data_IF_013315043088
#
_entry.id   IF_013315043088
#
_cell.length_a   1.000
_cell.length_b   1.000
_cell.length_c   1.000
_cell.angle_alpha   90.00
_cell.angle_beta   90.00
_cell.angle_gamma   90.00
#
_symmetry.space_group_name_H-M   'P 1'
#
loop_
_entity.id
_entity.type
_entity.pdbx_description
1 polymer ?
#
# COMPACT_ATOMS: atom_id res chain seq x y z
N UNK A 1 17.00 8.55 5.62
CA UNK A 1 15.75 9.07 6.79
C UNK A 1 16.15 9.98 7.55
N UNK A 2 15.78 10.91 8.11
CA UNK A 2 16.14 11.86 8.80
C UNK A 2 15.79 11.36 10.28
N UNK A 3 16.96 11.83 11.31
CA UNK A 3 16.50 11.46 12.57
C UNK A 3 15.40 11.53 13.51
N UNK A 4 14.96 13.00 13.39
CA UNK A 4 13.48 12.67 13.80
C UNK A 4 12.13 12.28 12.92
N UNK A 5 12.18 11.46 11.77
CA UNK A 5 11.35 11.00 11.36
C UNK A 5 11.49 10.14 11.24
N UNK A 6 12.70 9.03 11.61
CA UNK A 6 12.78 7.79 12.34
C UNK A 6 12.25 7.69 13.90
N UNK A 7 11.95 8.55 14.93
CA UNK A 7 11.42 8.94 16.09
C UNK A 7 10.62 8.84 15.70
N UNK A 8 9.60 9.69 15.11
CA UNK A 8 8.34 9.93 14.59
C UNK A 8 7.61 8.56 14.21
N UNK A 9 7.67 7.90 13.12
CA UNK A 9 8.01 6.70 13.04
C UNK A 9 8.28 5.23 13.49
N UNK A 10 9.12 5.22 15.16
CA UNK A 10 9.17 4.43 15.81
C UNK A 10 8.04 4.25 16.60
N UNK A 11 8.08 5.85 16.41
CA UNK A 11 6.76 5.76 17.66
C UNK A 11 5.21 5.11 17.29
N UNK A 12 5.23 5.59 15.96
CA UNK A 12 3.66 5.70 15.14
C UNK A 12 3.71 3.75 14.66
N UNK A 13 4.70 3.03 14.85
CA UNK A 13 4.61 1.70 14.42
C UNK A 13 4.61 0.81 16.39
N UNK A 14 4.87 1.06 17.25
CA UNK A 14 4.91 1.18 18.33
C UNK A 14 3.41 1.29 18.88
N UNK A 15 2.53 2.36 18.35
CA UNK A 15 1.16 2.61 18.67
C UNK A 15 0.15 1.92 17.54
N UNK A 16 0.43 1.24 16.70
CA UNK A 16 -0.12 0.29 15.86
C UNK A 16 -0.18 -0.90 16.55
N UNK A 17 1.04 -1.59 16.81
CA UNK A 17 1.55 -2.75 17.36
C UNK A 17 1.09 -2.90 19.08
N UNK A 18 0.55 -2.27 19.80
CA UNK A 18 -0.30 -1.83 20.84
C UNK A 18 -1.40 -2.09 20.40
N UNK A 19 -2.37 -1.43 19.66
CA UNK A 19 -3.56 -1.56 19.12
C UNK A 19 -3.76 -3.38 18.83
N UNK A 20 -2.79 -3.43 17.48
CA UNK A 20 -3.37 -5.03 17.63
C UNK A 20 -2.82 -6.25 18.78
N UNK A 21 -2.02 -5.82 19.67
CA UNK A 21 -1.66 -6.23 21.21
C UNK A 21 -3.26 -6.57 21.74
N UNK A 22 -4.02 -5.80 22.11
CA UNK A 22 -5.46 -5.11 22.46
C UNK A 22 -6.17 -6.39 21.39
N UNK A 23 -5.74 -6.91 20.35
CA UNK A 23 -6.72 -7.75 19.80
C UNK A 23 -6.04 -9.23 19.69
N UNK A 24 -4.99 -9.36 20.36
CA UNK A 24 -5.19 -10.77 20.25
C UNK A 24 -3.70 -10.94 19.24
N UNK A 25 -3.04 -10.21 18.37
CA UNK A 25 -1.65 -10.12 17.93
C UNK A 25 -0.81 -10.16 18.61
N UNK A 26 0.43 -11.14 18.34
CA UNK A 26 1.49 -11.39 19.20
C UNK A 26 2.52 -10.97 18.06
N UNK A 27 3.12 -9.70 18.90
CA UNK A 27 3.74 -9.42 17.88
C UNK A 27 5.52 -8.69 18.58
N UNK A 28 6.32 -9.00 17.60
CA UNK A 28 7.94 -8.92 17.62
C UNK A 28 7.93 -8.10 17.24
N UNK A 29 9.11 -6.98 17.48
CA UNK A 29 9.64 -6.23 17.41
C UNK A 29 11.53 -6.85 16.59
N UNK A 30 11.50 -6.68 15.41
CA UNK A 30 12.67 -6.96 14.29
C UNK A 30 13.91 -5.98 14.80
N UNK A 31 15.62 -6.29 15.44
CA UNK A 31 16.24 -5.53 15.78
C UNK A 31 16.57 -4.49 14.72
N UNK A 32 17.15 -3.15 15.29
CA UNK A 32 17.41 -2.12 14.05
C UNK A 32 16.35 -2.17 13.04
N UNK A 33 15.68 -2.03 13.37
CA UNK A 33 14.46 -1.90 11.89
C UNK A 33 13.41 -1.34 12.56
N UNK A 34 12.60 -0.92 11.53
CA UNK A 34 10.79 -0.13 12.22
C UNK A 34 10.48 -1.38 11.75
N UNK A 35 9.99 -2.50 11.56
CA UNK A 35 9.84 -3.64 11.21
C UNK A 35 9.22 -4.65 12.73
N UNK A 36 7.87 -5.12 12.68
CA UNK A 36 7.39 -6.26 13.66
C UNK A 36 6.98 -7.20 12.91
N UNK A 37 7.46 -8.48 14.03
CA UNK A 37 6.75 -9.73 13.10
C UNK A 37 5.29 -10.25 13.66
N UNK A 38 3.89 -9.55 12.82
CA UNK A 38 2.51 -9.60 13.65
C UNK A 38 1.96 -11.40 13.34
N UNK A 39 1.92 -11.98 14.19
CA UNK A 39 1.06 -13.33 14.33
C UNK A 39 -0.16 -13.35 14.77
N UNK A 40 -0.96 -14.39 14.30
CA UNK A 40 -2.47 -14.49 15.20
C UNK A 40 -2.96 -16.00 14.51
N UNK A 41 -3.18 -16.97 14.84
CA UNK A 41 -4.07 -17.83 14.24
C UNK A 41 -2.71 -18.59 13.89
N UNK A 42 -3.35 -18.43 12.15
CA UNK A 42 -2.94 -18.52 10.96
C UNK A 42 -2.01 -17.22 10.26
N UNK A 43 -2.10 -16.21 10.33
CA UNK A 43 -2.00 -15.22 10.18
C UNK A 43 -0.48 -15.08 10.25
N UNK A 44 0.60 -14.69 9.35
CA UNK A 44 2.01 -14.15 9.73
C UNK A 44 2.69 -12.73 8.96
N UNK A 45 2.62 -11.75 9.11
CA UNK A 45 3.25 -10.86 8.69
C UNK A 45 4.24 -9.83 9.12
N UNK A 46 5.24 -9.19 8.25
CA UNK A 46 5.80 -8.84 8.72
C UNK A 46 5.36 -6.73 8.43
N UNK A 47 5.13 -6.37 9.60
CA UNK A 47 4.56 -4.93 9.37
C UNK A 47 6.20 -4.50 8.94
N UNK A 48 6.27 -3.28 8.14
CA UNK A 48 7.52 -2.57 7.71
C UNK A 48 7.00 -1.21 7.47
N UNK A 49 7.63 0.10 7.63
CA UNK A 49 8.08 1.05 7.08
C UNK A 49 7.83 1.24 5.60
N UNK A 50 7.56 1.10 4.89
CA UNK A 50 8.08 1.47 3.05
C UNK A 50 8.49 3.14 2.59
N UNK A 51 9.82 3.51 2.83
CA UNK A 51 10.11 4.91 2.56
C UNK A 51 9.75 5.28 1.00
N UNK A 52 10.05 6.33 0.71
CA UNK A 52 9.79 6.94 -1.04
C UNK A 52 9.83 6.04 -1.68
N UNK A 53 8.83 5.77 -2.71
CA UNK A 53 7.74 6.70 -2.95
C UNK A 53 6.39 6.35 -1.89
N UNK A 54 6.55 5.06 -1.36
CA UNK A 54 5.34 4.86 -0.83
C UNK A 54 4.77 5.48 0.55
N UNK A 55 5.95 5.70 1.10
CA UNK A 55 5.72 6.17 2.35
C UNK A 55 5.02 6.19 3.33
N UNK A 56 4.93 4.93 3.33
CA UNK A 56 3.53 4.29 4.05
C UNK A 56 3.89 2.69 5.50
N UNK A 57 3.17 2.14 5.83
CA UNK A 57 3.23 0.95 6.54
C UNK A 57 2.60 0.06 5.54
N UNK A 58 3.37 -0.74 5.70
CA UNK A 58 2.91 -1.79 4.67
C UNK A 58 3.52 -3.44 5.64
N UNK A 59 2.26 -4.43 4.99
CA UNK A 59 2.77 -5.67 5.58
C UNK A 59 3.34 -6.69 4.25
N UNK A 60 4.25 -7.60 4.97
CA UNK A 60 4.75 -8.64 4.20
C UNK A 60 4.72 -9.80 4.35
N UNK A 61 4.54 -10.69 4.18
CA UNK A 61 4.55 -11.01 2.53
C UNK A 61 3.23 -9.79 1.63
N UNK A 62 3.74 -9.26 0.38
CA UNK A 62 2.44 -8.36 -0.74
C UNK A 62 1.59 -9.45 -0.56
N UNK A 63 0.70 -9.93 -0.40
CA UNK A 63 0.11 -11.13 -0.92
C UNK A 63 -1.44 -10.80 -1.42
N UNK A 64 -2.00 -11.36 -2.21
CA UNK A 64 -3.68 -10.08 -2.86
C UNK A 64 -4.40 -11.15 -1.91
N UNK A 65 -4.58 -11.72 -0.60
CA UNK A 65 -5.33 -12.51 0.42
C UNK A 65 -6.43 -11.30 0.99
N UNK A 66 -7.37 -11.41 1.34
CA UNK A 66 -8.49 -10.41 1.76
C UNK A 66 -8.25 -10.91 3.57
N UNK A 67 -7.27 -11.38 4.04
CA UNK A 67 -6.85 -11.02 5.68
C UNK A 67 -6.02 -10.67 5.80
N UNK A 68 -4.76 -10.12 4.48
CA UNK A 68 -3.69 -8.73 4.18
C UNK A 68 -4.43 -7.34 4.27
N UNK A 69 -5.75 -7.56 3.09
CA UNK A 69 -6.06 -6.04 2.85
C UNK A 69 -7.10 -5.90 4.21
N UNK A 70 -7.74 -6.80 4.79
CA UNK A 70 -8.27 -6.52 6.26
C UNK A 70 -7.45 -5.81 7.27
N UNK A 71 -6.06 -6.82 7.64
CA UNK A 71 -5.48 -5.94 8.54
C UNK A 71 -4.87 -4.66 8.19
N UNK A 72 -4.31 -4.82 6.87
CA UNK A 72 -4.23 -2.97 6.02
C UNK A 72 -4.81 -2.22 6.30
N UNK A 73 -6.13 -2.16 5.93
CA UNK A 73 -6.77 -1.30 5.78
C UNK A 73 -7.73 -0.95 7.59
N UNK A 74 -7.30 -1.78 8.83
CA UNK A 74 -7.30 -1.50 10.14
C UNK A 74 -5.68 -1.00 10.35
N UNK A 75 -5.27 -1.02 9.83
CA UNK A 75 -3.64 -0.58 10.59
C UNK A 75 -3.59 0.74 10.05
N UNK A 76 -4.30 1.19 8.73
CA UNK A 76 -4.41 2.50 8.15
C UNK A 76 -5.61 3.28 9.36
N UNK A 77 -6.37 2.92 9.09
CA UNK A 77 -7.22 3.61 10.47
C UNK A 77 -6.50 4.03 11.84
N UNK A 78 -5.91 2.92 12.21
CA UNK A 78 -5.28 3.16 13.23
C UNK A 78 -4.53 4.07 13.27
N UNK A 79 -3.18 4.19 12.21
CA UNK A 79 -2.17 5.42 11.99
C UNK A 79 -3.11 6.91 11.91
N UNK A 80 -4.64 6.76 11.22
CA UNK A 80 -5.42 8.06 10.70
C UNK A 80 -5.89 8.53 11.76
N UNK A 81 -6.36 7.37 13.28
CA UNK A 81 -6.74 8.16 14.58
C UNK A 81 -5.80 9.25 14.94
N UNK A 82 -3.95 7.81 15.01
CA UNK A 82 -3.37 8.80 15.57
C UNK A 82 -2.94 9.81 14.88
N UNK A 83 -2.54 9.77 13.81
CA UNK A 83 -2.44 11.38 12.82
C UNK A 83 -2.97 12.88 12.89
N UNK A 84 -4.10 12.55 13.88
CA UNK A 84 -4.87 13.85 14.00
C UNK A 84 -6.29 13.29 13.31
N UNK A 85 -7.01 12.48 14.35
CA UNK A 85 -8.48 12.51 14.23
C UNK A 85 -9.29 13.38 13.79
N UNK A 86 -9.34 13.50 12.37
CA UNK A 86 -10.03 14.69 11.71
C UNK A 86 -11.14 14.32 10.26
N UNK A 87 -11.49 12.80 10.52
CA UNK A 87 -12.74 12.85 9.76
C UNK A 87 -12.78 10.87 10.04
N UNK A 88 -13.83 11.07 10.82
CA UNK A 88 -14.29 9.73 10.95
C UNK A 88 -16.04 10.22 9.85
N UNK A 89 -15.91 9.68 8.77
CA UNK A 89 -17.05 9.38 7.69
C UNK A 89 -17.26 7.94 8.51
N UNK A 90 -18.16 8.06 9.15
CA UNK A 90 -19.40 6.55 10.01
C UNK A 90 -19.93 6.38 8.40
N UNK A 91 -19.88 4.92 8.31
CA UNK A 91 -21.14 4.29 6.96
C UNK A 91 -22.24 4.69 7.42
N UNK A 92 -23.13 5.33 7.16
CA UNK A 92 -24.97 5.33 7.34
C UNK A 92 -25.59 6.44 6.76
N UNK A 93 -25.78 6.64 5.79
CA UNK A 93 -26.96 7.42 5.23
C UNK A 93 -27.24 7.52 3.55
N UNK A 94 -28.21 6.53 2.96
CA UNK A 94 -29.11 7.04 1.88
C UNK A 94 -28.96 8.18 1.53
N UNK A 95 -28.94 9.35 1.05
CA UNK A 95 -30.00 10.26 0.13
C UNK A 95 -30.12 10.10 -1.31
N UNK A 96 -30.51 9.52 -1.30
CA UNK A 96 -31.07 9.54 -3.01
C UNK A 96 -31.20 10.81 -3.96
N UNK A 97 -30.99 10.30 -5.46
CA UNK A 97 -31.17 11.69 -6.39
C UNK A 97 -30.18 12.90 -6.67
N UNK A 98 -28.88 12.10 -7.31
CA UNK A 98 -28.43 12.87 -8.20
C UNK A 98 -27.27 12.16 -9.22
N UNK A 99 -27.89 11.56 -10.25
CA UNK A 99 -27.02 10.97 -11.20
C UNK A 99 -26.55 11.54 -12.32
N UNK A 100 -25.28 11.52 -11.20
CA UNK A 100 -23.90 11.94 -12.48
C UNK A 100 -22.52 11.12 -11.83
N UNK A 101 -21.90 10.32 -12.89
CA UNK A 101 -21.29 9.12 -12.43
C UNK A 101 -20.08 10.04 -12.47
N UNK A 102 -19.29 10.38 -11.13
CA UNK A 102 -18.15 10.65 -10.08
C UNK A 102 -18.02 9.33 -9.36
N UNK A 103 -18.23 8.54 -9.59
CA UNK A 103 -17.26 7.66 -8.51
C UNK A 103 -16.04 7.78 -7.88
N UNK A 104 -16.25 8.28 -6.72
CA UNK A 104 -14.86 8.29 -5.39
C UNK A 104 -13.85 8.48 -6.43
N UNK A 105 -13.20 8.98 -6.72
CA UNK A 105 -11.93 9.48 -7.44
C UNK A 105 -11.01 9.96 -6.12
N UNK A 106 -10.75 8.93 -5.20
CA UNK A 106 -9.98 9.05 -3.98
C UNK A 106 -9.36 8.15 -3.98
N UNK A 107 -9.55 6.70 -4.47
CA UNK A 107 -8.97 5.63 -5.13
C UNK A 107 -7.80 5.17 -6.06
N UNK A 108 -7.96 6.45 -6.64
CA UNK A 108 -6.36 6.06 -7.76
C UNK A 108 -5.03 6.43 -6.90
N UNK A 109 -4.70 5.84 -5.74
CA UNK A 109 -3.52 5.87 -5.04
C UNK A 109 -2.22 6.06 -5.68
N UNK A 110 -1.89 7.19 -6.25
CA UNK A 110 -0.71 7.81 -6.69
C UNK A 110 -0.67 7.84 -8.61
N UNK A 111 -0.99 9.00 -9.19
CA UNK A 111 -1.79 8.91 -10.47
C UNK A 111 -0.40 8.46 -11.56
N UNK A 112 -1.15 7.00 -11.92
CA UNK A 112 -0.12 5.76 -12.93
C UNK A 112 0.75 6.44 -13.86
N UNK A 113 0.29 8.09 -14.18
CA UNK A 113 1.36 8.65 -15.46
C UNK A 113 2.61 9.39 -14.57
N UNK A 114 3.05 9.18 -12.76
CA UNK A 114 4.15 9.74 -12.98
C UNK A 114 5.31 8.38 -12.58
N UNK A 115 4.91 7.66 -12.60
CA UNK A 115 5.46 6.19 -11.73
C UNK A 115 5.71 5.29 -12.63
N UNK A 116 5.81 4.90 -14.10
CA UNK A 116 5.63 3.68 -14.86
C UNK A 116 6.81 2.88 -14.52
N UNK A 117 7.74 2.92 -13.35
CA UNK A 117 8.42 1.20 -13.32
C UNK A 117 7.81 0.85 -12.13
N UNK A 118 7.48 -0.31 -12.27
CA UNK A 118 6.18 -1.02 -11.48
C UNK A 118 7.01 -2.09 -10.69
N UNK A 119 7.44 -2.90 -9.73
CA UNK A 119 7.76 -3.73 -9.00
C UNK A 119 6.52 -4.68 -9.12
N UNK A 120 6.39 -6.15 -10.12
CA UNK A 120 5.30 -6.75 -9.40
C UNK A 120 6.02 -7.93 -8.94
N UNK A 121 5.18 -8.53 -8.28
CA UNK A 121 5.66 -10.10 -7.44
C UNK A 121 4.88 -11.17 -8.46
N UNK A 122 5.51 -12.26 -8.95
CA UNK A 122 4.74 -13.21 -9.77
C UNK A 122 4.24 -14.49 -8.68
N UNK A 123 3.19 -14.94 -8.78
CA UNK A 123 2.75 -16.10 -7.99
C UNK A 123 2.41 -16.93 -8.72
N UNK A 124 2.26 -18.09 -8.66
CA UNK A 124 2.07 -19.05 -8.92
C UNK A 124 0.53 -19.14 -10.36
N UNK A 125 0.48 -19.92 -11.28
CA UNK A 125 -0.25 -20.19 -12.13
C UNK A 125 -0.68 -18.81 -13.05
N UNK A 126 0.62 -18.46 -13.40
CA UNK A 126 0.94 -16.86 -13.73
C UNK A 126 0.22 -15.62 -13.43
N UNK A 127 0.37 -15.37 -12.10
CA UNK A 127 -0.57 -14.31 -11.60
C UNK A 127 0.38 -13.50 -11.24
N UNK A 128 -0.39 -12.33 -11.16
CA UNK A 128 0.22 -11.28 -10.17
C UNK A 128 0.03 -10.20 -9.73
N UNK A 129 0.84 -9.45 -8.92
CA UNK A 129 0.20 -8.16 -8.41
C UNK A 129 1.12 -6.93 -8.48
N UNK A 130 1.44 -5.86 -8.38
CA UNK A 130 1.73 -4.56 -8.13
C UNK A 130 2.03 -4.53 -6.60
N UNK A 131 3.72 -4.62 -6.32
CA UNK A 131 4.16 -4.43 -4.84
C UNK A 131 4.37 -2.55 -4.78
N UNK A 132 4.87 -1.82 -5.86
CA UNK A 132 5.05 -0.74 -5.71
C UNK A 132 5.95 -0.12 -7.17
N UNK A 133 5.39 1.49 -7.00
CA UNK A 133 5.55 1.89 -8.18
C UNK A 133 6.54 2.97 -8.09
N UNK A 134 7.41 3.61 -9.15
CA UNK A 134 8.53 4.53 -9.25
C UNK A 134 8.74 5.05 -10.12
N UNK A 135 9.19 6.18 -10.33
CA UNK A 135 9.72 7.45 -11.37
C UNK A 135 10.69 6.89 -11.86
N UNK A 136 11.81 6.17 -11.23
CA UNK A 136 12.89 5.90 -11.95
C UNK A 136 12.95 4.71 -11.66
N UNK A 137 13.82 4.07 -12.92
CA UNK A 137 14.07 2.66 -12.79
C UNK A 137 14.78 1.97 -12.17
N UNK A 138 16.14 2.74 -11.82
CA UNK A 138 17.22 2.57 -10.55
C UNK A 138 16.78 2.33 -9.66
N UNK A 139 15.58 2.87 -8.96
CA UNK A 139 14.80 3.11 -7.75
C UNK A 139 13.98 1.51 -7.55
N UNK A 140 13.43 1.43 -8.78
CA UNK A 140 12.55 0.14 -8.62
C UNK A 140 13.65 -1.13 -8.49
N UNK A 141 14.77 -1.03 -9.47
CA UNK A 141 15.62 -2.21 -9.06
C UNK A 141 16.47 -2.10 -7.66
N UNK A 142 16.74 -1.23 -7.00
CA UNK A 142 17.23 -1.08 -6.09
C UNK A 142 16.25 -1.44 -4.89
N UNK A 143 15.36 -1.22 -5.09
CA UNK A 143 13.75 -1.78 -4.23
C UNK A 143 14.30 -3.36 -4.21
N UNK A 144 13.71 -3.37 -5.67
CA UNK A 144 13.65 -5.19 -5.88
C UNK A 144 14.79 -6.12 -4.99
N UNK A 145 15.77 -5.36 -4.87
CA UNK A 145 17.49 -6.11 -4.23
C UNK A 145 16.95 -6.48 -2.88
N UNK A 146 16.65 -5.34 -1.76
CA UNK A 146 15.78 -5.66 -0.83
C UNK A 146 15.06 -6.89 -1.09
N UNK A 147 13.68 -6.50 -1.14
CA UNK A 147 12.95 -7.01 -1.72
C UNK A 147 13.15 -9.05 -1.75
N UNK A 148 14.24 -9.24 -2.87
CA UNK A 148 14.88 -10.50 -2.85
C UNK A 148 15.39 -10.86 -1.32
N UNK A 149 16.21 -10.08 -0.81
CA UNK A 149 16.60 -10.50 0.77
C UNK A 149 15.99 -10.70 1.65
N UNK A 150 14.73 -9.90 1.86
CA UNK A 150 13.87 -10.07 2.90
C UNK A 150 12.49 -11.27 2.38
N UNK A 151 12.83 -11.43 0.82
CA UNK A 151 11.48 -12.76 0.87
C UNK A 151 12.00 -13.69 -0.52
N UNK A 152 13.48 -14.56 -0.35
CA UNK A 152 13.91 -15.10 -1.21
C UNK A 152 13.28 -16.21 -2.16
N UNK A 153 12.48 -16.73 -1.44
CA UNK A 153 11.44 -17.46 -2.01
C UNK A 153 10.66 -17.07 -3.21
N UNK A 154 10.37 -15.50 -3.13
CA UNK A 154 9.10 -14.65 -3.87
C UNK A 154 9.96 -14.13 -5.03
N UNK A 155 9.38 -14.30 -6.24
CA UNK A 155 10.21 -13.96 -7.63
C UNK A 155 9.42 -12.34 -7.73
N UNK A 156 10.58 -11.47 -7.84
CA UNK A 156 9.61 -10.19 -8.14
C UNK A 156 10.61 -9.68 -9.75
N UNK A 157 10.08 -8.87 -10.68
CA UNK A 157 9.70 -7.86 -11.59
C UNK A 157 9.77 -6.70 -12.11
N UNK A 158 10.54 -6.14 -12.72
CA UNK A 158 10.41 -4.38 -12.49
C UNK A 158 9.69 -4.46 -14.23
N UNK A 159 8.73 -3.95 -14.15
CA UNK A 159 7.89 -3.63 -15.40
C UNK A 159 7.61 -2.30 -15.95
N UNK A 160 7.76 -1.85 -16.85
CA UNK A 160 7.34 -0.58 -17.23
C UNK A 160 6.05 -0.25 -17.58
N UNK A 161 5.10 0.13 -16.97
CA UNK A 161 3.76 0.03 -17.22
C UNK A 161 3.34 1.77 -17.38
N UNK A 162 2.75 1.80 -18.74
CA UNK A 162 2.79 3.14 -19.07
C UNK A 162 1.47 3.55 -18.82
N UNK A 163 1.06 4.61 -18.75
CA UNK A 163 -0.45 5.27 -18.33
C UNK A 163 -1.00 4.93 -20.05
N UNK A 164 -2.29 4.00 -20.09
CA UNK A 164 -3.20 4.10 -20.67
C UNK A 164 -3.90 5.62 -20.82
N UNK A 165 -3.73 6.27 -22.13
CA UNK A 165 -4.26 7.25 -22.31
C UNK A 165 -5.17 6.97 -23.10
N UNK A 166 -6.56 6.75 -22.76
CA UNK A 166 -7.74 6.69 -23.08
C UNK A 166 -7.72 7.78 -24.17
N UNK A 167 -7.97 7.13 -25.68
CA UNK A 167 -7.76 7.59 -26.98
C UNK A 167 -9.37 8.38 -26.63
N UNK A 168 -9.53 9.84 -26.62
CA UNK A 168 -10.38 10.30 -27.13
C UNK A 168 -10.80 10.53 -28.01
N UNK A 169 -11.13 10.09 -29.00
CA UNK A 169 -11.49 10.02 -30.21
C UNK A 169 -12.60 10.70 -30.73
N UNK A 170 -12.37 12.08 -30.32
CA UNK A 170 -12.96 12.98 -30.87
C UNK A 170 -13.42 12.80 -32.34
N UNK A 171 -14.46 12.16 -32.56
CA UNK A 171 -15.34 11.97 -33.98
C UNK A 171 -16.23 13.10 -34.21
N UNK A 172 -15.66 13.81 -35.02
CA UNK A 172 -16.30 15.19 -35.79
C UNK A 172 -17.93 14.47 -35.81
N UNK A 173 -18.59 15.39 -35.76
CA UNK A 173 -20.34 15.76 -35.75
C UNK A 173 -19.99 17.31 -36.39
N UNK A 174 -19.88 17.59 -37.69
CA UNK A 174 -20.28 19.34 -38.22
C UNK A 174 -21.97 19.07 -38.63
N UNK A 175 -22.63 19.69 -38.11
CA UNK A 175 -24.35 19.62 -38.25
C UNK A 175 -24.37 20.89 -39.64
N UNK A 176 -24.46 20.73 -40.66
CA UNK A 176 -25.05 21.20 -41.78
C UNK A 176 -26.74 22.34 -41.74
#
# INVERSE_FOLDING_TARGET
MKHSEWIRLKLEGDKIVMALRAEGYQCRKQTRRLSWHLCKGTISYNLTWLAAPMSEWSLLPHDATPEREQLLSHIRSIVDTYRGGGRIIQPSKTIELSVDSTSNSSDRFWLQEHYPWVIVRLLPNAQRYVVARFYLRSEAENHKRLLNRFMPAAEFEVVFDAPSTVAIDRQSEIPV
#
